data_IF_341597964462
#
_entry.id   IF_341597964462
#
_cell.length_a   1.000
_cell.length_b   1.000
_cell.length_c   1.000
_cell.angle_alpha   90.00
_cell.angle_beta   90.00
_cell.angle_gamma   90.00
#
_symmetry.space_group_name_H-M   'P 1'
#
loop_
_entity.id
_entity.type
_entity.pdbx_description
1 polymer ?
#
# COMPACT_ATOMS: atom_id res chain seq x y z
N UNK A 1 10.12 -10.93 -6.29
CA UNK A 1 9.42 -9.99 -5.79
C UNK A 1 8.00 -9.72 -6.26
N UNK A 2 6.67 -9.85 -5.76
CA UNK A 2 5.60 -10.12 -6.24
C UNK A 2 5.01 -8.43 -6.78
N UNK A 3 4.37 -8.22 -7.76
CA UNK A 3 4.20 -7.06 -8.52
C UNK A 3 3.52 -5.95 -7.57
N UNK A 4 2.72 -6.20 -6.70
CA UNK A 4 1.92 -5.79 -5.52
C UNK A 4 2.98 -4.82 -4.72
N UNK A 5 4.27 -5.55 -4.33
CA UNK A 5 5.32 -4.08 -3.77
C UNK A 5 5.40 -3.42 -4.75
N UNK A 6 5.75 -3.34 -5.81
CA UNK A 6 6.24 -2.80 -7.23
C UNK A 6 5.34 -1.49 -6.87
N UNK A 7 4.27 -1.94 -7.25
CA UNK A 7 2.47 -1.17 -7.56
C UNK A 7 2.67 -0.23 -6.67
N UNK A 8 3.06 -0.71 -5.34
CA UNK A 8 2.83 0.02 -4.15
C UNK A 8 3.93 1.55 -3.89
N UNK A 9 5.16 1.21 -4.78
CA UNK A 9 6.09 2.06 -4.27
C UNK A 9 5.99 3.02 -5.63
N UNK A 10 5.59 2.78 -6.94
CA UNK A 10 5.13 3.53 -7.42
C UNK A 10 4.15 4.22 -7.80
N UNK A 11 3.39 3.93 -6.59
CA UNK A 11 2.00 4.39 -6.64
C UNK A 11 2.52 5.82 -5.81
N UNK A 12 3.57 5.77 -4.51
CA UNK A 12 3.96 6.45 -2.91
C UNK A 12 5.14 7.50 -3.69
N UNK A 13 5.44 7.16 -4.97
CA UNK A 13 6.73 8.12 -5.43
C UNK A 13 5.67 9.00 -6.33
N UNK A 14 5.01 8.52 -7.33
CA UNK A 14 3.58 9.24 -8.16
C UNK A 14 3.18 10.32 -7.15
N UNK A 15 2.79 10.01 -6.07
CA UNK A 15 1.95 11.01 -5.09
C UNK A 15 3.30 11.87 -4.02
N UNK A 16 4.34 11.62 -4.40
CA UNK A 16 5.41 11.82 -3.57
C UNK A 16 5.54 11.85 -2.20
N UNK A 17 4.81 10.83 -1.43
CA UNK A 17 4.54 10.19 -0.15
C UNK A 17 5.86 9.65 0.71
N UNK A 18 5.79 9.84 1.65
CA UNK A 18 6.67 9.24 2.65
C UNK A 18 6.04 8.11 2.95
N UNK A 19 7.00 6.92 3.39
CA UNK A 19 6.53 5.59 3.68
C UNK A 19 5.50 5.71 4.60
N UNK A 20 5.98 5.94 5.65
CA UNK A 20 4.95 6.04 6.86
C UNK A 20 3.39 6.99 6.71
N UNK A 21 3.32 8.11 5.71
CA UNK A 21 2.41 9.09 5.15
C UNK A 21 1.34 8.01 4.28
N UNK A 22 2.01 6.85 3.61
CA UNK A 22 1.68 5.70 3.09
C UNK A 22 0.75 4.60 3.66
N UNK A 23 1.73 4.34 5.15
CA UNK A 23 1.06 3.06 5.49
C UNK A 23 0.05 4.09 6.84
N UNK A 24 0.17 5.35 6.90
CA UNK A 24 -1.12 6.16 6.94
C UNK A 24 -2.31 6.01 6.78
N UNK A 25 -2.29 6.16 5.51
CA UNK A 25 -3.27 6.63 4.60
C UNK A 25 -4.14 4.85 4.23
N UNK A 26 -3.05 3.83 3.93
CA UNK A 26 -3.66 2.19 4.00
C UNK A 26 -4.35 1.94 5.52
N UNK A 27 -3.62 2.31 6.33
CA UNK A 27 -4.06 1.95 8.04
C UNK A 27 -3.53 0.70 8.81
N UNK A 28 -2.23 0.80 8.07
CA UNK A 28 -0.85 -0.36 8.63
C UNK A 28 0.40 0.01 9.17
N UNK A 29 0.88 -0.37 9.58
CA UNK A 29 2.02 0.04 10.84
C UNK A 29 3.37 0.28 9.92
N UNK A 30 4.08 1.66 9.53
CA UNK A 30 5.75 1.81 8.87
C UNK A 30 6.30 0.43 9.13
N UNK A 31 6.64 -0.07 10.06
CA UNK A 31 7.79 -1.83 10.07
C UNK A 31 6.88 -2.70 8.93
N UNK A 32 5.61 -2.86 9.02
CA UNK A 32 4.74 -3.61 8.41
C UNK A 32 4.86 -2.97 6.55
N UNK A 33 4.95 -2.42 6.36
CA UNK A 33 4.81 -1.77 4.98
C UNK A 33 6.15 -2.10 4.58
N UNK A 34 7.27 -1.33 5.22
CA UNK A 34 8.45 -1.17 4.53
C UNK A 34 8.89 -2.79 4.62
N UNK A 35 8.32 -3.78 5.43
CA UNK A 35 9.31 -4.98 5.11
C UNK A 35 8.25 -5.15 3.91
N UNK A 36 6.91 -5.08 3.86
CA UNK A 36 6.31 -5.15 2.77
C UNK A 36 6.99 -4.43 1.70
N UNK A 37 7.20 -3.48 1.59
CA UNK A 37 7.67 -2.85 -0.06
C UNK A 37 8.82 -3.53 -0.14
N UNK A 38 10.20 -4.19 0.84
CA UNK A 38 11.51 -4.57 0.96
C UNK A 38 11.28 -6.34 -0.31
N UNK A 39 9.91 -6.63 -0.08
CA UNK A 39 9.43 -7.63 -0.41
C UNK A 39 9.78 -9.23 0.60
N UNK A 40 9.93 -8.88 1.88
CA UNK A 40 9.53 -9.57 2.90
C UNK A 40 8.39 -10.57 2.52
N UNK A 41 7.48 -11.22 3.82
CA UNK A 41 6.68 -12.07 3.22
C UNK A 41 5.31 -11.44 3.48
N UNK A 42 4.78 -11.31 2.28
CA UNK A 42 3.47 -10.53 1.48
C UNK A 42 2.05 -11.60 1.62
N UNK A 43 2.02 -11.68 3.00
CA UNK A 43 0.68 -13.01 3.37
C UNK A 43 0.60 -11.92 4.81
N UNK A 44 -0.62 -12.36 5.61
CA UNK A 44 -1.56 -11.91 6.72
C UNK A 44 -1.92 -10.66 6.47
N UNK A 45 -2.29 -10.11 7.65
CA UNK A 45 -3.03 -8.95 7.72
C UNK A 45 -2.84 -7.85 6.58
N UNK A 46 -1.89 -7.44 6.92
CA UNK A 46 -0.67 -6.27 6.12
C UNK A 46 -1.30 -6.49 4.78
N UNK A 47 -1.31 -7.73 4.02
CA UNK A 47 -1.97 -8.02 2.50
C UNK A 47 -3.41 -7.65 2.35
N UNK A 48 -4.30 -8.50 3.41
CA UNK A 48 -5.22 -8.00 3.54
C UNK A 48 -5.56 -6.46 3.56
N UNK A 49 -5.28 -5.77 4.49
CA UNK A 49 -4.97 -4.17 4.40
C UNK A 49 -5.24 -3.60 3.31
N UNK A 50 -3.73 -3.54 2.28
CA UNK A 50 -3.32 -3.26 1.27
C UNK A 50 -4.10 -3.41 0.42
N UNK A 51 -5.05 -4.78 0.23
CA UNK A 51 -5.83 -5.02 -0.92
C UNK A 51 -7.01 -4.52 -0.82
N UNK A 52 -7.69 -4.75 0.39
CA UNK A 52 -9.08 -3.83 0.67
C UNK A 52 -8.67 -1.95 0.32
N UNK A 53 -7.62 -1.55 0.98
CA UNK A 53 -7.25 0.18 0.63
C UNK A 53 -7.48 0.18 -1.23
N UNK A 54 -6.86 -0.83 -1.86
CA UNK A 54 -6.65 -1.06 -3.19
C UNK A 54 -7.46 -0.96 -4.12
N UNK A 55 -8.46 -1.83 -3.66
CA UNK A 55 -10.08 -2.23 -4.13
C UNK A 55 -10.93 -1.83 -3.46
N UNK A 56 -10.34 -0.71 -2.59
CA UNK A 56 -11.91 0.52 -2.17
C UNK A 56 -12.38 1.35 -3.34
N UNK A 57 -13.78 0.94 -3.32
CA UNK A 57 -14.57 1.53 -4.71
C UNK A 57 -13.87 3.09 -4.64
N UNK A 58 -12.99 3.35 -5.77
CA UNK A 58 -12.67 4.75 -5.90
C UNK A 58 -14.08 5.94 -5.69
N UNK A 59 -14.13 6.92 -4.70
CA UNK A 59 -14.91 7.80 -4.95
C UNK A 59 -15.85 8.07 -5.93
N UNK A 60 -17.18 7.35 -6.34
CA UNK A 60 -17.68 8.29 -7.95
C UNK A 60 -17.49 9.21 -8.15
N UNK A 61 -17.02 9.25 -9.66
CA UNK A 61 -16.57 10.40 -10.27
C UNK A 61 -17.45 10.59 -10.59
N UNK A 62 -18.77 11.40 -10.38
CA UNK A 62 -19.55 12.05 -10.92
C UNK A 62 -18.87 12.51 -11.78
N UNK A 63 -19.70 12.67 -13.44
CA UNK A 63 -19.31 13.53 -14.50
C UNK A 63 -19.82 14.61 -14.00
#
# INVERSE_FOLDING_TARGET
MMNLSRVLQEYRWAKRLGLRELAAEIGVSFPSLSRFELGGSQSGPTLVAILKWLLADAPEVTP
#
